data_IF_542286922166
#
_entry.id   IF_542286922166
#
_cell.length_a   1.000
_cell.length_b   1.000
_cell.length_c   1.000
_cell.angle_alpha   90.00
_cell.angle_beta   90.00
_cell.angle_gamma   90.00
#
_symmetry.space_group_name_H-M   'P 1'
#
loop_
_entity.id
_entity.type
_entity.pdbx_description
1 polymer ?
#
# COMPACT_ATOMS: atom_id res chain seq x y z
N UNK A 1 15.94 27.20 -2.19
CA UNK A 1 16.89 26.41 -2.11
C UNK A 1 16.91 25.16 -2.03
N UNK A 2 16.89 23.93 -2.47
CA UNK A 2 16.77 22.63 -2.11
C UNK A 2 17.54 22.12 -0.89
N UNK A 3 16.99 21.48 -0.01
CA UNK A 3 17.31 21.68 1.73
C UNK A 3 17.09 19.88 1.69
N UNK A 4 18.73 19.41 1.49
CA UNK A 4 18.78 17.71 1.61
C UNK A 4 18.04 17.31 3.03
N UNK A 5 18.23 18.17 4.16
CA UNK A 5 17.36 17.71 5.38
C UNK A 5 15.98 17.68 5.40
N UNK A 6 15.56 18.46 4.41
CA UNK A 6 14.10 18.67 3.97
C UNK A 6 13.30 17.76 3.48
N UNK A 7 13.87 17.27 2.53
CA UNK A 7 13.72 16.31 1.43
C UNK A 7 13.81 14.98 2.07
N UNK A 8 14.67 15.00 2.64
CA UNK A 8 15.06 13.78 3.15
C UNK A 8 13.58 13.43 4.51
N UNK A 9 13.49 14.63 5.65
CA UNK A 9 12.14 14.11 5.97
C UNK A 9 10.88 14.37 5.65
N UNK A 10 10.61 14.91 4.24
CA UNK A 10 9.18 14.80 3.45
C UNK A 10 9.23 13.59 2.73
N UNK A 11 10.50 12.49 2.83
CA UNK A 11 10.49 11.24 2.40
C UNK A 11 10.24 10.34 3.52
N UNK A 12 10.72 10.34 4.63
CA UNK A 12 10.05 9.76 5.38
C UNK A 12 9.31 9.84 5.77
N UNK A 13 8.30 11.22 5.94
CA UNK A 13 7.17 11.45 6.65
C UNK A 13 5.80 10.90 5.29
N UNK A 14 6.26 10.92 4.00
CA UNK A 14 5.48 10.54 3.03
C UNK A 14 5.22 8.87 2.92
N UNK A 15 6.84 8.46 3.69
CA UNK A 15 6.87 6.81 3.15
C UNK A 15 5.95 6.39 4.53
N UNK A 16 6.43 7.06 6.04
CA UNK A 16 5.23 6.90 6.87
C UNK A 16 4.02 6.46 6.54
N UNK A 17 3.06 7.36 6.39
CA UNK A 17 1.77 7.69 5.14
C UNK A 17 1.48 6.45 4.78
N UNK A 18 2.19 6.39 3.50
CA UNK A 18 2.51 5.18 2.96
C UNK A 18 2.05 3.68 3.62
N UNK A 19 3.13 3.20 4.63
CA UNK A 19 3.16 1.95 5.47
C UNK A 19 1.64 2.36 6.06
N UNK A 20 1.14 3.43 6.53
CA UNK A 20 0.14 3.46 7.62
C UNK A 20 -1.07 2.52 6.57
N UNK A 21 -1.34 3.72 5.54
CA UNK A 21 -2.25 3.19 4.71
C UNK A 21 -2.35 2.03 4.02
N UNK A 22 -1.15 1.32 3.61
CA UNK A 22 -0.95 -0.32 3.39
C UNK A 22 -1.18 -0.90 4.68
N UNK A 23 -0.81 -0.68 5.69
CA UNK A 23 -1.42 -1.31 7.11
C UNK A 23 -3.03 -1.85 7.28
N UNK A 24 -3.26 -0.26 6.73
CA UNK A 24 -5.24 -0.12 6.73
C UNK A 24 -5.66 -1.03 6.13
N UNK A 25 -5.18 -0.87 4.93
CA UNK A 25 -5.51 -1.72 3.87
C UNK A 25 -5.41 -3.21 4.06
N UNK A 26 -4.38 -3.53 4.24
CA UNK A 26 -4.27 -4.97 4.71
C UNK A 26 -5.23 -5.82 5.68
N UNK A 27 -5.57 -4.49 7.14
CA UNK A 27 -6.50 -5.04 7.79
C UNK A 27 -7.66 -5.32 7.00
N UNK A 28 -8.49 -4.38 6.14
CA UNK A 28 -9.23 -4.19 5.38
C UNK A 28 -9.26 -5.68 4.91
N UNK A 29 -8.68 -6.04 4.04
CA UNK A 29 -8.47 -7.47 3.29
C UNK A 29 -8.30 -8.49 4.11
N UNK A 30 -7.65 -8.53 5.43
CA UNK A 30 -8.07 -9.24 6.30
C UNK A 30 -9.74 -9.36 7.05
N UNK A 31 -10.07 -8.57 7.61
CA UNK A 31 -11.65 -8.55 7.59
C UNK A 31 -12.29 -8.90 6.53
N UNK A 32 -12.12 -8.63 5.18
CA UNK A 32 -12.70 -9.25 3.98
C UNK A 32 -12.64 -10.76 3.58
N UNK A 33 -11.79 -11.44 3.99
CA UNK A 33 -11.13 -12.30 3.73
C UNK A 33 -11.92 -13.16 4.78
N UNK A 34 -12.39 -13.20 6.06
CA UNK A 34 -13.34 -13.47 7.18
C UNK A 34 -14.31 -13.77 6.94
N UNK A 35 -14.99 -12.98 6.02
CA UNK A 35 -16.33 -12.95 5.97
C UNK A 35 -16.75 -13.55 4.62
N UNK A 36 -15.85 -13.79 3.77
CA UNK A 36 -16.18 -15.21 2.82
C UNK A 36 -16.32 -16.57 2.99
N UNK A 37 -15.43 -16.54 4.12
CA UNK A 37 -16.25 -17.98 4.90
C UNK A 37 -17.62 -18.39 5.62
N UNK A 38 -18.26 -16.98 6.53
CA UNK A 38 -19.05 -17.07 6.86
C UNK A 38 -20.19 -17.32 5.86
N UNK A 39 -19.90 -16.83 4.78
CA UNK A 39 -21.34 -16.86 3.58
C UNK A 39 -21.77 -18.66 3.73
N UNK A 40 -20.79 -19.60 3.60
CA UNK A 40 -21.04 -21.45 3.83
C UNK A 40 -21.82 -21.65 4.52
N UNK A 41 -21.89 -20.92 6.00
CA UNK A 41 -22.76 -21.43 6.95
C UNK A 41 -23.75 -20.94 7.68
N UNK A 42 -24.87 -19.87 6.66
CA UNK A 42 -25.47 -18.91 6.89
C UNK A 42 -26.66 -18.65 6.05
N UNK A 43 -26.43 -18.71 4.72
CA UNK A 43 -27.67 -18.56 3.72
C UNK A 43 -28.66 -17.68 3.73
N UNK A 44 -29.00 -16.21 2.76
CA UNK A 44 -29.47 -15.76 2.14
C UNK A 44 -29.61 -14.43 2.48
N UNK A 45 -28.95 -13.47 0.85
CA UNK A 45 -29.59 -12.02 0.52
C UNK A 45 -28.69 -11.26 1.87
N UNK A 46 -28.66 -11.41 2.87
CA UNK A 46 -28.10 -10.10 3.81
C UNK A 46 -26.72 -10.16 3.42
N UNK A 47 -25.91 -11.43 3.32
CA UNK A 47 -24.22 -10.97 3.00
C UNK A 47 -24.19 -10.17 1.97
N UNK A 48 -25.21 -10.14 0.84
CA UNK A 48 -24.90 -9.62 0.09
C UNK A 48 -24.37 -8.01 -0.30
N UNK A 49 -25.13 -7.12 0.33
CA UNK A 49 -25.11 -6.11 0.22
C UNK A 49 -23.94 -5.75 1.67
N UNK A 50 -23.88 -6.32 2.99
CA UNK A 50 -22.70 -5.61 3.25
C UNK A 50 -21.68 -5.80 2.82
N UNK A 51 -21.31 -7.01 2.10
CA UNK A 51 -20.09 -7.75 1.31
C UNK A 51 -19.75 -6.52 0.04
N UNK A 52 -20.43 -5.64 -0.80
CA UNK A 52 -20.63 -4.61 -1.56
C UNK A 52 -20.05 -3.77 -0.33
N UNK A 53 -20.42 -3.30 0.43
CA UNK A 53 -19.61 -1.97 1.13
C UNK A 53 -18.35 -2.46 1.84
N UNK A 54 -18.23 -3.32 2.47
CA UNK A 54 -16.65 -3.74 2.76
C UNK A 54 -16.07 -3.88 1.07
N UNK A 55 -16.16 -4.37 0.66
CA UNK A 55 -15.53 -4.29 -0.87
C UNK A 55 -15.19 -3.08 -1.03
N UNK A 56 -16.58 -1.76 -1.12
CA UNK A 56 -16.26 -0.39 -1.28
C UNK A 56 -14.93 0.40 -0.08
N UNK A 57 -15.10 -0.39 1.15
CA UNK A 57 -14.34 0.28 2.14
C UNK A 57 -13.01 -0.11 1.28
N UNK A 58 -12.42 -1.43 1.21
CA UNK A 58 -11.42 -2.12 0.56
C UNK A 58 -10.67 -1.20 0.17
N UNK A 59 -11.78 -1.19 -1.29
CA UNK A 59 -11.10 -0.21 -2.45
C UNK A 59 -10.93 1.09 -2.34
N UNK A 60 -11.48 1.93 -0.97
CA UNK A 60 -10.97 3.16 -0.86
C UNK A 60 -9.59 3.32 0.08
N UNK A 61 -9.23 1.96 0.86
CA UNK A 61 -8.28 2.00 1.22
C UNK A 61 -7.09 1.74 0.41
N UNK A 62 -7.48 1.00 -0.26
CA UNK A 62 -6.42 0.52 -1.39
C UNK A 62 -5.97 1.91 -2.77
N UNK A 63 -7.21 2.67 -2.71
CA UNK A 63 -6.61 3.75 -3.45
C UNK A 63 -5.97 5.25 -2.45
N UNK A 64 -6.22 4.93 -1.32
CA UNK A 64 -5.11 5.55 -0.58
C UNK A 64 -3.77 5.34 -0.65
N UNK A 65 -3.94 3.75 -0.29
CA UNK A 65 -2.22 3.35 -0.35
C UNK A 65 -1.84 3.99 -1.53
N UNK A 66 -2.58 3.52 -2.82
CA UNK A 66 -1.86 4.08 -4.19
C UNK A 66 -1.47 5.13 -4.10
N UNK A 67 -2.04 6.20 -4.02
CA UNK A 67 -1.98 8.00 -3.72
C UNK A 67 -0.99 7.87 -2.54
N UNK A 68 -0.65 7.62 -1.18
CA UNK A 68 0.47 7.74 -0.28
C UNK A 68 1.67 7.01 -1.01
N UNK A 69 1.61 5.89 -1.69
CA UNK A 69 2.96 5.28 -2.13
C UNK A 69 3.84 6.05 -3.27
N UNK A 70 2.62 6.45 -4.30
CA UNK A 70 2.77 7.49 -5.60
C UNK A 70 3.75 8.67 -4.51
N UNK A 71 3.02 9.64 -3.50
CA UNK A 71 3.17 10.78 -3.07
C UNK A 71 4.95 10.13 -2.25
N UNK A 72 5.02 8.59 -1.98
CA UNK A 72 6.51 8.93 -0.98
C UNK A 72 7.66 8.53 -2.57
N UNK A 73 7.09 8.09 -3.48
CA UNK A 73 7.88 7.93 -4.54
C UNK A 73 8.50 9.01 -5.57
N UNK A 74 7.38 10.02 -5.45
CA UNK A 74 7.78 11.64 -5.48
C UNK A 74 9.15 11.69 -4.73
N UNK A 75 8.44 12.06 -3.09
CA UNK A 75 9.62 12.23 -2.73
C UNK A 75 11.06 11.87 -2.20
N UNK A 76 10.94 10.53 -2.57
CA UNK A 76 12.19 9.47 -2.90
C UNK A 76 12.89 9.97 -3.85
N UNK A 77 12.03 10.59 -4.92
CA UNK A 77 13.00 10.67 -6.64
C UNK A 77 13.66 12.27 -6.00
N UNK A 78 13.07 12.59 -5.31
CA UNK A 78 13.81 14.66 -4.58
C UNK A 78 15.00 14.60 -3.82
N UNK A 79 14.97 13.06 -2.74
CA UNK A 79 16.57 12.65 -1.96
C UNK A 79 17.13 12.07 -3.07
N UNK A 80 17.07 11.67 -4.22
CA UNK A 80 18.10 11.08 -5.35
C UNK A 80 18.44 11.90 -5.76
N UNK A 81 17.55 12.85 -6.27
CA UNK A 81 18.24 14.36 -6.76
C UNK A 81 19.34 14.75 -6.30
N UNK A 82 19.64 14.41 -5.03
CA UNK A 82 21.12 14.50 -4.11
C UNK A 82 22.05 13.23 -4.42
N UNK A 83 23.30 13.94 -5.28
CA UNK A 83 23.94 13.03 -5.53
C UNK A 83 25.01 11.73 -4.77
N UNK A 84 24.74 12.86 -3.61
CA UNK A 84 26.13 12.24 -2.54
C UNK A 84 24.88 11.19 -1.43
N UNK A 85 24.00 11.28 -1.50
CA UNK A 85 23.37 10.53 -0.85
C UNK A 85 23.23 8.94 -0.60
N UNK A 86 23.71 8.38 -2.00
CA UNK A 86 23.84 6.97 -2.29
C UNK A 86 22.60 6.13 -1.65
N UNK A 87 21.61 6.59 -1.74
CA UNK A 87 20.50 5.98 -1.42
C UNK A 87 19.78 4.81 -2.41
N UNK A 88 20.36 3.54 -2.69
CA UNK A 88 19.89 2.71 -3.67
C UNK A 88 18.55 2.41 -3.53
N UNK A 89 17.07 3.02 -4.06
CA UNK A 89 16.46 2.93 -4.04
C UNK A 89 15.49 2.00 -5.67
N UNK A 90 16.79 1.27 -6.04
CA UNK A 90 16.85 0.26 -6.91
C UNK A 90 15.64 -0.88 -6.75
N UNK A 91 14.74 -0.97 -7.33
CA UNK A 91 13.55 -1.78 -7.41
C UNK A 91 12.49 -1.16 -6.96
N UNK A 92 12.73 -0.02 -6.24
CA UNK A 92 10.99 0.90 -5.33
C UNK A 92 10.29 1.34 -7.03
N UNK A 93 10.79 1.95 -7.69
CA UNK A 93 10.07 2.45 -9.34
C UNK A 93 9.84 1.53 -9.59
N UNK A 94 10.51 0.19 -10.25
CA UNK A 94 9.59 -0.80 -10.46
C UNK A 94 8.62 -1.40 -9.69
N UNK A 95 8.61 -1.77 -8.54
CA UNK A 95 7.94 -1.80 -7.29
C UNK A 95 6.00 -1.34 -7.78
N UNK A 96 6.54 -0.12 -7.56
CA UNK A 96 5.34 1.38 -7.30
C UNK A 96 5.18 0.79 -8.85
N UNK A 97 5.25 0.96 -9.43
CA UNK A 97 4.58 0.98 -11.04
C UNK A 97 3.74 -0.56 -10.93
N UNK A 98 4.32 -1.59 -10.70
CA UNK A 98 4.00 -2.98 -10.48
C UNK A 98 2.54 -2.77 -9.94
N UNK A 99 2.76 -2.18 -8.38
CA UNK A 99 1.86 -2.00 -7.63
C UNK A 99 0.98 -1.00 -7.82
N UNK A 100 0.80 -0.16 -8.80
CA UNK A 100 0.07 0.80 -9.15
C UNK A 100 -0.85 -0.03 -10.26
N UNK A 101 -0.38 -0.38 -11.61
CA UNK A 101 -0.55 -1.20 -12.12
C UNK A 101 -1.79 -2.26 -11.83
N UNK A 102 -1.40 -2.82 -10.69
CA UNK A 102 -2.54 -3.49 -10.14
C UNK A 102 -3.79 -3.38 -10.26
N UNK A 103 -4.63 -4.11 -10.75
CA UNK A 103 -6.10 -3.51 -10.75
C UNK A 103 -6.54 -4.71 -9.59
N UNK A 104 -6.97 -3.22 -8.41
CA UNK A 104 -8.04 -4.16 -7.16
C UNK A 104 -9.45 -3.85 -7.31
N UNK A 105 -10.03 -3.38 -8.07
CA UNK A 105 -11.30 -3.15 -8.38
C UNK A 105 -12.10 -4.67 -8.22
N UNK A 106 -12.09 -5.29 -8.65
CA UNK A 106 -12.97 -6.60 -8.28
C UNK A 106 -12.60 -7.44 -7.49
N UNK A 107 -12.45 -7.26 -6.15
CA UNK A 107 -12.23 -8.16 -4.80
C UNK A 107 -13.27 -9.21 -4.99
N UNK A 108 -14.00 -9.33 -6.07
CA UNK A 108 -15.72 -10.38 -5.85
C UNK A 108 -15.40 -11.51 -5.42
N UNK A 109 -14.14 -12.11 -5.77
CA UNK A 109 -13.81 -13.36 -5.42
C UNK A 109 -12.49 -13.51 -4.94
N UNK A 110 -12.36 -14.43 -3.86
CA UNK A 110 -11.28 -15.06 -2.70
C UNK A 110 -10.13 -14.81 -3.15
N UNK A 111 -9.83 -15.74 -4.52
CA UNK A 111 -8.08 -15.64 -5.10
C UNK A 111 -7.94 -14.28 -5.08
N UNK A 112 -8.71 -13.06 -5.29
CA UNK A 112 -8.39 -12.16 -6.12
C UNK A 112 -7.97 -11.06 -4.39
N UNK A 113 -9.02 -11.57 -3.46
CA UNK A 113 -8.43 -11.45 -1.96
C UNK A 113 -7.24 -11.41 -1.51
N UNK A 114 -7.10 -12.65 -1.54
CA UNK A 114 -5.68 -13.26 -1.44
C UNK A 114 -4.33 -12.62 -1.82
N UNK A 115 -4.77 -12.36 -3.43
CA UNK A 115 -3.14 -11.67 -4.17
C UNK A 115 -3.33 -10.64 -3.72
N UNK A 116 -4.37 -9.90 -3.52
CA UNK A 116 -4.26 -8.30 -2.75
C UNK A 116 -3.33 -7.72 -1.23
N UNK A 117 -3.85 -9.02 -0.48
CA UNK A 117 -3.15 -9.48 0.50
C UNK A 117 -1.45 -9.48 0.50
N UNK A 118 -1.40 -10.53 -0.47
CA UNK A 118 -0.03 -10.78 -0.55
C UNK A 118 1.18 -9.61 -1.69
N UNK A 119 0.60 -9.13 -2.71
CA UNK A 119 0.99 -7.61 -3.11
C UNK A 119 0.85 -6.44 -1.68
N UNK A 120 -0.13 -6.36 -1.00
CA UNK A 120 0.17 -5.54 0.21
C UNK A 120 1.02 -5.72 1.03
N UNK A 121 1.19 -6.92 1.53
CA UNK A 121 2.32 -7.64 2.26
C UNK A 121 3.81 -6.95 2.26
N UNK A 122 3.59 -7.17 0.38
CA UNK A 122 5.14 -6.99 -0.03
C UNK A 122 5.68 -5.35 -0.36
N UNK A 123 4.93 -4.89 -0.66
CA UNK A 123 4.49 -3.67 -0.46
C UNK A 123 4.85 -2.62 0.51
N UNK A 124 4.27 -3.37 1.85
CA UNK A 124 4.97 -2.86 3.40
C UNK A 124 6.14 -3.27 3.54
N UNK A 125 6.48 -4.51 3.30
CA UNK A 125 7.98 -4.76 3.70
C UNK A 125 8.89 -4.22 2.44
N UNK A 126 8.95 -3.43 1.62
CA UNK A 126 9.45 -2.67 0.82
C UNK A 126 9.84 -1.04 1.03
N UNK A 127 9.00 -0.67 2.34
CA UNK A 127 8.29 0.71 2.09
C UNK A 127 9.07 0.29 3.52
N UNK A 128 9.05 -0.33 4.52
CA UNK A 128 9.56 -0.60 5.76
C UNK A 128 11.26 -0.19 5.46
N UNK A 129 11.79 -1.18 4.36
CA UNK A 129 13.00 -1.33 4.02
C UNK A 129 13.66 0.07 3.95
N UNK A 130 12.90 0.75 2.68
CA UNK A 130 13.32 1.73 2.27
C UNK A 130 13.64 3.36 3.74
N UNK A 131 12.12 3.29 4.24
CA UNK A 131 12.51 3.60 5.58
C UNK A 131 13.91 3.69 6.67
N UNK A 132 13.65 2.22 6.85
CA UNK A 132 15.03 2.05 7.42
C UNK A 132 16.03 2.25 6.91
N UNK A 133 16.68 2.56 5.50
CA UNK A 133 17.27 2.89 5.16
C UNK A 133 17.68 4.54 5.19
N UNK A 134 16.73 5.44 4.95
CA UNK A 134 16.61 6.63 5.10
C UNK A 134 16.92 7.25 6.08
N UNK A 135 16.27 6.61 7.46
CA UNK A 135 16.60 6.89 8.99
C UNK A 135 17.99 6.56 9.43
N UNK A 136 18.55 5.36 9.05
CA UNK A 136 19.98 5.17 8.99
C UNK A 136 20.86 5.99 8.44
N UNK A 137 20.09 6.64 7.34
CA UNK A 137 21.39 7.84 7.04
C UNK A 137 21.21 9.31 7.36
#
# INVERSE_FOLDING_TARGET
MYDLEKEKREAVKAGESALASLKSAKSKLDEAKSWGVVDILGGGIVSSLIKRSKMDDANAYMDQAKRDLARFGKELRDVQGFKDLGIKTDGFFSFADWFMDSTFADFVMQDRINNARDQVSKAIDRVESILSRLKAK
#
